data_IF_290233287774
#
_entry.id   IF_290233287774
#
_cell.length_a   1.000
_cell.length_b   1.000
_cell.length_c   1.000
_cell.angle_alpha   90.00
_cell.angle_beta   90.00
_cell.angle_gamma   90.00
#
_symmetry.space_group_name_H-M   'P 1'
#
loop_
_entity.id
_entity.type
_entity.pdbx_description
1 polymer ?
#
# COMPACT_ATOMS: atom_id res chain seq x y z
N UNK A 1 -21.33 -1.48 8.04
CA UNK A 1 -19.87 -0.63 8.74
C UNK A 1 -20.60 0.32 9.04
N UNK A 2 -21.14 1.43 8.36
CA UNK A 2 -21.68 2.97 8.57
C UNK A 2 -23.05 2.86 9.65
N UNK A 3 -23.82 2.04 9.78
CA UNK A 3 -23.91 1.44 10.92
C UNK A 3 -22.98 1.19 12.33
N UNK A 4 -23.42 2.15 13.33
CA UNK A 4 -22.00 2.14 14.62
C UNK A 4 -22.16 0.76 15.55
N UNK A 5 -23.99 0.04 15.46
CA UNK A 5 -23.99 -1.12 16.58
C UNK A 5 -23.47 -2.31 16.01
N UNK A 6 -23.15 -2.21 14.67
CA UNK A 6 -22.70 -3.34 13.20
C UNK A 6 -21.20 -3.45 13.77
N UNK A 7 -20.41 -1.98 13.74
CA UNK A 7 -19.14 -1.86 13.41
C UNK A 7 -18.70 -2.29 14.91
N UNK A 8 -19.58 -1.82 15.89
CA UNK A 8 -19.09 -2.28 17.35
C UNK A 8 -19.21 -3.74 17.45
N UNK A 9 -19.78 -4.66 16.99
CA UNK A 9 -20.06 -6.24 17.10
C UNK A 9 -19.09 -6.55 16.48
N UNK A 10 -18.64 -6.12 15.34
CA UNK A 10 -17.44 -6.50 14.00
C UNK A 10 -16.64 -6.97 15.14
N UNK A 11 -15.53 -5.37 15.83
CA UNK A 11 -15.13 -5.12 16.46
C UNK A 11 -14.85 -6.09 17.49
N UNK A 12 -15.95 -6.46 18.14
CA UNK A 12 -15.53 -7.34 19.34
C UNK A 12 -15.67 -8.77 18.86
N UNK A 13 -16.32 -9.19 18.12
CA UNK A 13 -15.90 -10.81 17.74
C UNK A 13 -14.72 -10.45 16.53
N UNK A 14 -14.07 -10.02 15.89
CA UNK A 14 -13.21 -9.92 14.95
C UNK A 14 -11.73 -9.29 15.32
N UNK A 15 -11.77 -8.65 16.41
CA UNK A 15 -10.04 -7.67 17.11
C UNK A 15 -10.10 -8.05 17.75
N UNK A 16 -11.20 -7.27 18.73
CA UNK A 16 -11.01 -7.44 20.48
C UNK A 16 -10.44 -8.95 20.97
N UNK A 17 -10.86 -10.34 20.37
CA UNK A 17 -10.26 -11.46 20.72
C UNK A 17 -8.53 -11.80 20.56
N UNK A 18 -8.41 -11.28 19.99
CA UNK A 18 -6.67 -11.27 19.38
C UNK A 18 -6.28 -10.12 19.51
N UNK A 19 -6.44 -9.06 19.91
CA UNK A 19 -5.76 -7.83 20.47
C UNK A 19 -4.58 -8.01 21.38
N UNK A 20 -4.81 -8.76 22.43
CA UNK A 20 -3.75 -9.15 23.24
C UNK A 20 -2.62 -10.26 22.82
N UNK A 21 -2.99 -10.84 21.78
CA UNK A 21 -2.31 -12.10 21.14
C UNK A 21 -1.55 -11.62 19.88
N UNK A 22 -1.97 -10.59 19.44
CA UNK A 22 -1.75 -10.36 18.19
C UNK A 22 -1.42 -8.92 18.01
N UNK A 23 -0.36 -8.36 17.35
CA UNK A 23 0.09 -6.69 17.24
C UNK A 23 -0.83 -6.31 15.69
N UNK A 24 -2.38 -6.10 16.37
CA UNK A 24 -3.29 -5.42 15.07
C UNK A 24 -2.94 -3.30 15.46
N UNK A 25 -2.79 -3.49 14.24
CA UNK A 25 -2.01 -1.81 14.13
C UNK A 25 -3.04 -1.01 13.47
N UNK A 26 -3.71 -1.49 12.33
CA UNK A 26 -4.76 -1.05 11.41
C UNK A 26 -5.92 -1.94 11.22
N UNK A 27 -6.85 -1.08 11.04
CA UNK A 27 -8.25 -1.42 10.40
C UNK A 27 -8.17 -0.96 8.98
N UNK A 28 -8.31 -1.64 7.67
CA UNK A 28 -8.84 -1.20 6.20
C UNK A 28 -10.28 -1.15 6.16
N UNK A 29 -10.57 -0.25 5.88
CA UNK A 29 -12.33 -0.03 5.56
C UNK A 29 -12.25 -0.35 3.67
N UNK A 30 -12.63 -0.89 3.20
CA UNK A 30 -12.87 -1.36 1.62
C UNK A 30 -11.30 -1.32 1.14
N UNK A 31 -11.11 -1.74 -0.18
CA UNK A 31 -9.84 -0.80 -0.90
C UNK A 31 -10.39 -0.26 -2.57
N UNK A 32 -9.58 0.86 -2.78
CA UNK A 32 -9.76 1.29 -3.96
C UNK A 32 -11.24 1.61 -4.57
N UNK A 33 -12.41 2.07 -3.23
CA UNK A 33 -13.92 2.38 -3.53
C UNK A 33 -13.54 3.47 -4.67
N UNK A 34 -12.84 4.75 -3.97
CA UNK A 34 -13.01 6.00 -4.77
C UNK A 34 -13.31 5.51 -6.51
N UNK A 35 -12.15 5.14 -7.14
CA UNK A 35 -12.22 4.69 -8.62
C UNK A 35 -12.80 3.76 -9.33
N UNK A 36 -14.24 3.03 -8.38
CA UNK A 36 -14.80 1.69 -8.90
C UNK A 36 -16.23 2.89 -9.17
N UNK A 37 -16.76 1.97 -9.98
CA UNK A 37 -18.28 2.98 -10.42
C UNK A 37 -19.70 2.70 -9.93
N UNK A 38 -19.13 2.02 -8.23
CA UNK A 38 -20.70 2.16 -7.46
C UNK A 38 -20.33 2.97 -6.65
N UNK A 39 -21.22 3.88 -6.84
CA UNK A 39 -21.50 5.53 -6.52
C UNK A 39 -22.25 5.42 -4.71
N UNK A 40 -22.65 4.37 -4.39
CA UNK A 40 -23.01 3.91 -3.71
C UNK A 40 -22.07 3.73 -2.17
N UNK A 41 -21.57 2.63 -2.61
CA UNK A 41 -20.28 1.93 -2.45
C UNK A 41 -19.38 3.28 -1.57
N UNK A 42 -19.26 4.27 -2.02
CA UNK A 42 -18.72 5.20 -2.61
C UNK A 42 -18.80 6.57 -1.12
N UNK A 43 -20.29 6.67 -1.07
CA UNK A 43 -21.40 7.75 0.02
C UNK A 43 -20.97 6.86 1.21
N UNK A 44 -20.98 6.15 0.97
CA UNK A 44 -20.99 5.08 2.87
C UNK A 44 -19.40 4.58 3.43
N UNK A 45 -18.58 5.41 2.25
CA UNK A 45 -17.17 4.84 2.79
C UNK A 45 -16.40 5.84 4.23
N UNK A 46 -16.97 7.18 3.83
CA UNK A 46 -16.44 7.65 5.34
C UNK A 46 -17.10 7.23 6.37
N UNK A 47 -18.75 7.42 6.11
CA UNK A 47 -19.19 6.77 7.53
C UNK A 47 -18.94 5.53 7.83
N UNK A 48 -18.32 4.47 6.89
CA UNK A 48 -18.11 3.60 7.64
C UNK A 48 -16.95 3.51 8.25
N UNK A 49 -15.67 3.95 8.07
CA UNK A 49 -14.53 4.43 8.37
C UNK A 49 -15.08 5.21 9.94
N UNK A 50 -15.52 5.94 10.28
CA UNK A 50 -16.01 6.84 11.37
C UNK A 50 -16.72 5.90 12.22
N UNK A 51 -17.40 5.34 11.62
CA UNK A 51 -18.34 4.02 12.56
C UNK A 51 -16.85 2.73 13.48
N UNK A 52 -16.19 2.15 12.23
CA UNK A 52 -15.36 2.01 12.79
C UNK A 52 -14.04 2.12 14.15
N UNK A 53 -13.66 3.36 13.73
CA UNK A 53 -13.51 4.54 14.73
C UNK A 53 -14.05 4.56 15.90
N UNK A 54 -15.10 4.74 16.09
CA UNK A 54 -16.23 5.30 16.96
C UNK A 54 -16.26 4.35 17.44
N UNK A 55 -16.26 2.68 17.16
CA UNK A 55 -16.30 1.53 17.94
C UNK A 55 -14.96 1.24 18.50
N UNK A 56 -13.63 1.44 17.79
CA UNK A 56 -12.31 1.68 18.38
C UNK A 56 -12.06 2.58 19.81
N UNK A 57 -12.85 3.59 19.61
CA UNK A 57 -12.20 4.33 21.23
C UNK A 57 -13.23 4.19 22.16
N UNK A 58 -14.94 3.51 21.59
CA UNK A 58 -15.80 2.92 22.80
C UNK A 58 -14.95 1.66 23.44
N UNK A 59 -14.21 0.89 22.66
CA UNK A 59 -13.96 -0.14 23.73
C UNK A 59 -12.25 0.23 24.13
N UNK A 60 -11.69 0.99 23.44
CA UNK A 60 -10.62 2.00 24.41
C UNK A 60 -9.45 0.82 23.17
N UNK A 61 -9.82 0.55 22.54
CA UNK A 61 -9.16 0.55 21.80
C UNK A 61 -7.78 1.22 20.17
N UNK A 62 -8.59 1.89 20.38
CA UNK A 62 -8.04 3.58 19.05
C UNK A 62 -6.24 4.00 19.48
N UNK A 63 -5.82 4.26 20.50
CA UNK A 63 -4.82 4.17 20.77
C UNK A 63 -3.83 3.46 20.16
N UNK A 64 -4.32 2.27 19.77
CA UNK A 64 -3.45 1.35 18.93
C UNK A 64 -3.54 0.79 18.08
N UNK A 65 -4.87 0.78 17.53
CA UNK A 65 -5.20 0.37 15.99
C UNK A 65 -5.94 2.01 15.76
N UNK A 66 -5.18 2.29 14.35
CA UNK A 66 -5.81 3.54 13.37
C UNK A 66 -6.98 2.71 11.94
N UNK A 67 -7.80 3.67 11.96
CA UNK A 67 -8.59 3.05 10.51
C UNK A 67 -8.36 3.97 9.51
N UNK A 68 -7.89 3.26 8.71
CA UNK A 68 -7.66 3.94 7.01
C UNK A 68 -8.28 3.46 5.79
N UNK A 69 -8.15 3.71 4.61
CA UNK A 69 -8.28 3.18 3.33
C UNK A 69 -7.48 2.99 2.23
N UNK A 70 -6.82 1.86 1.57
CA UNK A 70 -6.00 1.99 0.32
C UNK A 70 -6.83 2.74 -0.52
N UNK A 71 -5.99 3.76 -1.39
CA UNK A 71 -6.84 4.05 -2.09
C UNK A 71 -5.76 3.94 -3.93
N UNK A 72 -6.41 3.80 -4.39
CA UNK A 72 -5.71 3.48 -5.72
C UNK A 72 -4.84 4.70 -6.41
N UNK A 73 -3.67 4.61 -6.93
CA UNK A 73 -3.57 5.93 -7.57
C UNK A 73 -4.54 6.36 -8.47
N UNK A 74 -5.40 5.77 -9.12
CA UNK A 74 -6.33 6.39 -9.55
C UNK A 74 -7.02 7.33 -9.35
N UNK A 75 -7.32 7.81 -7.83
CA UNK A 75 -7.61 9.19 -7.57
C UNK A 75 -6.64 10.44 -7.65
N UNK A 76 -5.61 10.42 -8.18
CA UNK A 76 -4.75 11.67 -8.50
C UNK A 76 -5.43 11.82 -10.39
N UNK A 77 -5.41 12.94 -10.26
CA UNK A 77 -5.90 13.52 -11.95
C UNK A 77 -4.50 14.48 -12.00
N UNK A 78 -3.77 14.66 -11.51
CA UNK A 78 -2.10 14.81 -11.79
C UNK A 78 -0.59 14.15 -10.56
N UNK A 79 0.12 13.82 -11.61
CA UNK A 79 1.10 12.97 -10.35
C UNK A 79 2.82 13.35 -11.40
N UNK A 80 3.13 13.92 -12.39
CA UNK A 80 4.05 14.71 -12.96
C UNK A 80 4.02 15.43 -13.06
N UNK A 81 4.94 16.72 -13.00
CA UNK A 81 5.59 16.51 -12.24
C UNK A 81 5.16 16.11 -10.81
N UNK A 82 6.06 15.61 -9.69
CA UNK A 82 5.91 15.38 -8.29
C UNK A 82 4.77 16.74 -7.94
N UNK A 83 5.66 17.66 -7.75
CA UNK A 83 5.10 19.06 -7.18
C UNK A 83 3.62 19.49 -7.77
N UNK A 84 3.50 19.23 -8.77
CA UNK A 84 2.05 19.05 -9.62
C UNK A 84 0.88 18.24 -9.14
N UNK A 85 1.27 17.41 -8.16
CA UNK A 85 -0.04 16.26 -7.85
C UNK A 85 -0.92 17.16 -7.06
N UNK A 86 -1.98 16.13 -7.73
CA UNK A 86 -3.72 16.66 -7.19
C UNK A 86 -4.28 15.50 -7.73
N UNK A 87 -5.49 15.70 -6.64
CA UNK A 87 -6.38 14.49 -6.82
C UNK A 87 -7.57 15.46 -8.18
N UNK A 88 -8.13 13.94 -8.28
CA UNK A 88 -9.09 14.47 -9.04
C UNK A 88 -10.44 14.86 -9.04
N UNK A 89 -10.59 16.05 -9.47
CA UNK A 89 -11.95 17.52 -9.41
C UNK A 89 -13.48 16.02 -8.92
N UNK A 90 -13.48 15.00 -9.72
CA UNK A 90 -14.86 14.78 -9.08
C UNK A 90 -14.88 13.86 -8.05
N UNK A 91 -13.53 13.77 -7.69
CA UNK A 91 -13.26 13.63 -6.26
C UNK A 91 -13.13 14.28 -5.08
N UNK A 92 -13.20 15.29 -5.04
CA UNK A 92 -12.58 16.14 -4.44
C UNK A 92 -13.62 16.04 -2.66
N UNK A 93 -15.02 15.91 -2.74
CA UNK A 93 -15.37 15.90 -1.68
C UNK A 93 -15.35 14.51 -0.92
N UNK A 94 -15.36 14.05 -1.72
CA UNK A 94 -14.35 12.24 -0.79
C UNK A 94 -13.66 12.81 0.07
N UNK A 95 -12.27 12.73 -1.26
CA UNK A 95 -10.87 13.07 0.01
C UNK A 95 -10.39 14.06 0.32
N UNK A 96 -11.58 14.95 0.65
CA UNK A 96 -11.99 16.46 1.53
C UNK A 96 -12.06 15.58 2.88
N UNK A 97 -13.45 15.06 2.60
CA UNK A 97 -13.90 14.53 4.09
C UNK A 97 -12.91 12.99 4.59
N UNK A 98 -11.67 12.80 3.62
CA UNK A 98 -11.27 11.45 4.47
C UNK A 98 -9.81 12.27 4.95
N UNK A 99 -9.27 13.32 4.01
CA UNK A 99 -8.16 14.02 4.85
C UNK A 99 -8.72 14.89 5.87
N UNK A 100 -9.68 15.18 6.50
CA UNK A 100 -10.26 15.91 7.46
C UNK A 100 -10.03 14.42 8.77
N UNK A 101 -10.70 13.33 8.36
CA UNK A 101 -10.82 12.15 9.25
C UNK A 101 -9.38 11.87 9.22
N UNK A 102 -8.37 11.58 8.58
CA UNK A 102 -7.01 11.78 8.99
C UNK A 102 -6.25 12.35 9.76
N UNK A 103 -6.28 13.96 9.50
CA UNK A 103 -6.05 14.95 10.29
C UNK A 103 -6.90 14.54 11.97
N UNK A 104 -8.10 14.52 12.12
CA UNK A 104 -8.45 14.38 13.14
C UNK A 104 -8.13 13.31 14.20
N UNK A 105 -8.15 12.27 13.60
CA UNK A 105 -7.80 10.35 13.97
C UNK A 105 -6.48 10.24 14.34
N UNK A 106 -5.21 11.03 13.37
CA UNK A 106 -3.56 11.14 13.26
C UNK A 106 -3.67 9.82 12.60
N UNK A 107 -4.04 9.21 11.62
CA UNK A 107 -4.54 7.91 10.84
C UNK A 107 -3.79 8.14 9.32
N UNK A 108 -2.84 7.63 8.86
CA UNK A 108 -2.11 7.53 7.47
C UNK A 108 -3.29 7.48 6.61
N UNK A 109 -2.95 8.18 5.16
CA UNK A 109 -2.92 8.20 4.24
C UNK A 109 -2.53 7.09 3.61
N UNK A 110 -3.33 6.09 3.00
CA UNK A 110 -2.79 4.49 2.27
C UNK A 110 -3.17 4.99 0.72
N UNK A 111 -2.11 3.81 0.43
CA UNK A 111 -2.48 4.27 -1.69
C UNK A 111 -1.56 3.47 -2.14
N UNK A 112 -2.23 2.63 -3.19
CA UNK A 112 -1.40 1.60 -3.84
C UNK A 112 -0.89 2.26 -5.02
N UNK A 113 0.64 1.83 -5.36
CA UNK A 113 0.87 2.05 -6.35
C UNK A 113 2.16 0.70 -7.12
N UNK A 114 1.88 0.92 -8.53
CA UNK A 114 2.60 0.14 -9.23
C UNK A 114 3.11 0.71 -10.34
N UNK A 115 4.46 0.95 -10.46
CA UNK A 115 5.07 1.36 -11.17
C UNK A 115 4.93 0.22 -12.60
N UNK A 116 4.78 -0.65 -12.15
CA UNK A 116 4.97 -1.87 -13.55
C UNK A 116 3.49 -1.06 -14.72
N UNK A 117 2.93 -0.57 -14.18
CA UNK A 117 1.49 -0.51 -15.02
C UNK A 117 1.56 0.87 -15.88
N UNK A 118 2.40 1.72 -15.34
CA UNK A 118 3.20 3.12 -16.00
C UNK A 118 3.87 2.24 -17.21
N UNK A 119 5.12 1.32 -16.93
CA UNK A 119 6.06 0.80 -17.75
C UNK A 119 5.40 -0.09 -18.96
N UNK A 120 4.41 -1.24 -18.63
CA UNK A 120 3.65 -1.99 -19.48
C UNK A 120 3.15 -0.83 -20.34
N UNK A 121 2.05 0.74 -20.02
CA UNK A 121 1.32 0.92 -20.74
C UNK A 121 1.99 1.59 -21.83
N UNK A 122 3.39 2.56 -21.15
CA UNK A 122 4.44 2.99 -22.13
C UNK A 122 6.16 2.80 -22.07
N UNK A 123 6.41 1.44 -22.73
CA UNK A 123 7.46 0.55 -22.51
C UNK A 123 8.69 1.44 -22.95
N UNK A 124 8.08 2.45 -24.19
CA UNK A 124 9.43 2.83 -25.24
C UNK A 124 9.28 4.34 -24.37
N UNK A 125 8.43 4.98 -23.31
CA UNK A 125 8.92 6.50 -22.53
C UNK A 125 9.24 5.98 -21.57
N UNK A 126 8.98 5.19 -20.47
CA UNK A 126 9.18 4.78 -19.21
C UNK A 126 10.48 4.17 -19.29
N UNK A 127 11.70 4.79 -18.52
CA UNK A 127 12.84 3.93 -18.50
C UNK A 127 12.22 2.84 -17.57
N UNK A 128 13.03 1.22 -18.17
CA UNK A 128 12.55 0.30 -17.19
C UNK A 128 13.40 0.56 -15.94
N UNK A 129 14.83 1.11 -15.61
CA UNK A 129 15.88 0.84 -14.64
C UNK A 129 15.01 2.01 -13.88
N UNK A 130 14.51 2.75 -14.07
CA UNK A 130 13.47 4.24 -13.32
C UNK A 130 12.61 3.28 -12.54
N UNK A 131 11.75 2.68 -13.07
CA UNK A 131 11.11 1.86 -12.49
C UNK A 131 11.13 0.36 -11.52
N UNK A 132 12.38 0.21 -11.53
CA UNK A 132 13.13 -1.15 -11.26
C UNK A 132 14.12 -0.59 -10.17
N UNK A 133 14.50 0.66 -10.01
CA UNK A 133 14.95 1.35 -9.19
C UNK A 133 17.14 1.03 -9.18
N UNK A 134 16.85 1.04 -10.33
CA UNK A 134 18.16 0.51 -10.88
C UNK A 134 18.91 1.57 -11.19
N UNK A 135 19.86 1.80 -11.60
CA UNK A 135 20.96 2.96 -11.51
C UNK A 135 19.96 3.69 -13.02
N UNK A 136 20.04 4.88 -12.67
CA UNK A 136 19.68 5.51 -14.03
C UNK A 136 19.97 7.09 -14.02
N UNK A 137 19.86 8.26 -14.68
CA UNK A 137 19.79 9.66 -14.77
C UNK A 137 18.86 10.54 -14.03
N UNK A 138 17.27 9.73 -13.81
CA UNK A 138 16.39 9.83 -13.15
C UNK A 138 15.79 11.40 -13.55
N UNK A 139 14.56 12.18 -13.19
CA UNK A 139 13.82 12.67 -13.64
C UNK A 139 14.28 14.07 -12.43
N UNK A 140 13.96 14.95 -12.79
CA UNK A 140 14.33 16.17 -12.20
C UNK A 140 13.04 17.18 -11.86
N UNK A 141 12.15 17.46 -10.66
CA UNK A 141 11.30 18.72 -10.76
C UNK A 141 11.53 19.63 -11.30
N UNK A 142 10.90 20.03 -11.97
CA UNK A 142 11.26 21.47 -12.54
C UNK A 142 11.26 22.63 -11.51
N UNK A 143 10.17 23.04 -10.75
CA UNK A 143 9.74 23.24 -9.82
C UNK A 143 10.30 23.85 -8.39
N UNK A 144 10.61 22.43 -7.63
CA UNK A 144 11.05 22.13 -6.82
C UNK A 144 12.61 21.68 -7.04
N UNK A 145 13.48 21.85 -8.10
CA UNK A 145 14.45 21.30 -8.25
C UNK A 145 14.86 19.46 -8.03
N UNK A 146 14.14 18.80 -7.50
CA UNK A 146 14.10 17.52 -6.67
C UNK A 146 14.38 16.76 -7.48
N UNK A 147 15.11 15.61 -7.36
CA UNK A 147 16.20 14.90 -8.40
C UNK A 147 15.16 13.06 -7.80
N UNK A 148 14.39 12.60 -8.55
CA UNK A 148 13.70 11.50 -8.44
C UNK A 148 14.75 10.22 -9.27
N UNK A 149 15.39 9.35 -8.92
CA UNK A 149 16.00 8.15 -9.14
C UNK A 149 14.69 7.11 -9.50
N UNK A 150 13.65 6.95 -8.54
CA UNK A 150 12.98 6.08 -8.97
C UNK A 150 11.32 6.49 -9.34
N UNK A 151 10.32 5.77 -9.95
CA UNK A 151 9.20 5.92 -10.02
C UNK A 151 8.51 5.66 -8.86
N UNK A 152 8.35 5.12 -7.54
CA UNK A 152 8.06 5.06 -6.91
C UNK A 152 7.96 6.27 -5.22
N UNK A 153 9.06 7.37 -5.61
CA UNK A 153 9.14 7.84 -4.81
C UNK A 153 8.59 8.82 -5.13
N UNK A 154 8.92 9.15 -6.50
CA UNK A 154 8.01 10.37 -7.12
C UNK A 154 6.13 10.42 -7.28
N UNK A 155 5.55 9.37 -7.18
CA UNK A 155 4.12 9.26 -6.63
C UNK A 155 4.52 8.97 -5.32
N UNK A 156 4.85 8.66 -4.37
CA UNK A 156 4.44 9.42 -2.97
C UNK A 156 4.51 10.76 -2.84
N UNK A 157 5.61 11.42 -3.93
CA UNK A 157 5.85 13.10 -3.25
C UNK A 157 4.19 13.61 -4.13
N UNK A 158 3.92 12.58 -5.63
CA UNK A 158 2.68 13.51 -6.30
C UNK A 158 1.69 13.54 -4.85
N UNK A 159 1.25 12.60 -4.30
CA UNK A 159 0.43 12.35 -3.07
C UNK A 159 0.51 13.46 -2.27
N UNK A 160 1.68 13.42 -1.58
CA UNK A 160 1.80 14.56 -0.74
C UNK A 160 1.58 16.24 -1.23
N UNK A 161 1.64 16.22 -2.58
CA UNK A 161 1.80 17.55 -2.84
C UNK A 161 0.31 17.53 -3.28
N UNK A 162 -0.62 16.73 -3.44
CA UNK A 162 -1.89 16.77 -3.70
C UNK A 162 -2.79 17.00 -2.29
N UNK A 163 -2.36 16.26 -0.94
CA UNK A 163 -2.65 16.34 0.41
C UNK A 163 -2.59 18.20 0.76
N UNK A 164 -1.38 18.26 0.47
CA UNK A 164 -0.65 19.87 0.71
C UNK A 164 -1.64 20.56 -0.37
N UNK A 165 -2.38 20.50 -1.25
CA UNK A 165 -3.18 21.59 -2.35
C UNK A 165 -4.32 21.33 -1.43
N UNK A 166 -5.16 20.53 -1.21
CA UNK A 166 -5.83 20.35 0.03
C UNK A 166 -6.24 20.87 1.14
N UNK A 167 -4.72 21.74 1.92
CA UNK A 167 -4.77 22.38 3.03
C UNK A 167 -4.16 21.64 4.04
N UNK A 168 -3.78 20.35 4.07
CA UNK A 168 -3.25 19.51 5.25
C UNK A 168 -1.48 19.36 4.67
N UNK A 169 -0.77 19.52 5.39
CA UNK A 169 0.64 19.26 5.65
C UNK A 169 1.38 18.11 6.77
N UNK A 170 0.39 17.37 7.76
CA UNK A 170 0.79 16.85 8.54
C UNK A 170 0.37 14.94 8.54
N UNK A 171 -0.49 14.59 7.59
CA UNK A 171 -1.11 13.16 7.11
C UNK A 171 0.34 12.54 6.64
N UNK A 172 0.54 11.53 7.43
CA UNK A 172 1.34 10.91 6.62
C UNK A 172 1.38 9.98 5.48
N UNK A 173 1.78 9.85 4.88
CA UNK A 173 1.52 9.10 3.22
C UNK A 173 1.92 7.01 3.32
N UNK A 174 1.48 6.19 3.39
CA UNK A 174 1.47 5.04 3.37
C UNK A 174 1.50 4.13 2.32
N UNK A 175 2.42 3.56 1.67
CA UNK A 175 2.21 2.81 0.17
C UNK A 175 1.48 1.29 0.79
N UNK A 176 0.09 1.53 0.46
CA UNK A 176 -0.61 0.06 1.02
C UNK A 176 -0.36 -1.18 0.25
N UNK A 177 0.01 -1.19 -1.10
CA UNK A 177 -0.07 -2.28 -1.74
C UNK A 177 1.56 -2.01 -3.30
N UNK A 178 2.29 -2.28 -3.11
CA UNK A 178 3.05 -2.15 -4.21
C UNK A 178 3.94 -3.21 -4.92
N UNK A 179 4.09 -3.70 -6.18
CA UNK A 179 4.51 -5.11 -6.53
C UNK A 179 4.51 -5.29 -8.08
N UNK A 180 5.26 -6.32 -8.36
CA UNK A 180 5.57 -6.41 -9.85
C UNK A 180 5.35 -8.33 -10.67
N UNK A 181 4.90 -7.86 -10.88
CA UNK A 181 4.33 -9.67 -11.42
C UNK A 181 5.35 -10.07 -12.14
N UNK A 182 5.34 -11.69 -11.69
CA UNK A 182 6.60 -12.51 -12.14
C UNK A 182 6.14 -13.19 -13.89
N UNK A 183 4.96 -12.98 -13.86
CA UNK A 183 4.57 -13.32 -15.29
C UNK A 183 3.38 -12.54 -15.66
N UNK A 184 2.57 -12.70 -17.23
CA UNK A 184 1.94 -11.64 -17.69
C UNK A 184 1.29 -12.24 -18.74
N UNK A 185 0.15 -11.86 -19.12
CA UNK A 185 -0.21 -11.58 -20.74
C UNK A 185 0.71 -11.19 -21.86
N UNK A 186 0.92 -11.66 -23.41
CA UNK A 186 1.66 -11.26 -24.30
C UNK A 186 1.95 -9.70 -24.22
N UNK A 187 1.12 -8.69 -23.98
CA UNK A 187 0.63 -7.43 -24.17
C UNK A 187 1.04 -6.75 -22.31
N UNK A 188 1.48 -8.03 -21.62
CA UNK A 188 2.02 -7.22 -20.16
C UNK A 188 3.36 -6.82 -20.25
N UNK A 189 3.56 -6.04 -20.95
CA UNK A 189 5.76 -5.60 -21.06
C UNK A 189 6.14 -6.24 -20.11
N UNK A 190 7.05 -6.39 -19.48
CA UNK A 190 7.84 -6.31 -18.16
C UNK A 190 7.72 -7.45 -17.05
N UNK A 191 6.28 -7.96 -17.30
CA UNK A 191 6.23 -9.21 -16.32
C UNK A 191 6.94 -10.15 -16.62
N UNK A 192 8.17 -10.28 -15.81
CA UNK A 192 8.81 -11.45 -15.96
C UNK A 192 9.40 -11.87 -14.42
N UNK A 193 10.13 -13.19 -13.85
CA UNK A 193 10.18 -13.31 -13.17
C UNK A 193 11.68 -11.96 -12.60
N UNK A 194 12.70 -12.15 -13.52
CA UNK A 194 13.99 -11.23 -13.29
C UNK A 194 13.61 -10.01 -12.82
N UNK A 195 12.59 -9.21 -13.67
CA UNK A 195 11.98 -7.71 -13.44
C UNK A 195 11.41 -7.75 -11.59
N UNK A 196 10.81 -8.84 -11.62
CA UNK A 196 9.90 -8.60 -10.30
C UNK A 196 10.98 -9.09 -8.93
N UNK A 197 12.10 -10.32 -9.22
CA UNK A 197 12.93 -10.17 -8.79
C UNK A 197 14.03 -8.84 -8.44
N UNK A 198 14.29 -8.14 -9.30
CA UNK A 198 14.80 -6.67 -9.23
C UNK A 198 13.93 -6.01 -8.63
N UNK A 199 12.64 -5.34 -8.91
CA UNK A 199 11.69 -4.39 -8.44
C UNK A 199 11.63 -5.04 -6.73
N UNK A 200 11.25 -5.61 -6.42
CA UNK A 200 11.12 -6.21 -4.92
C UNK A 200 12.60 -6.30 -4.14
N UNK A 201 13.57 -6.98 -4.85
CA UNK A 201 14.85 -6.64 -3.98
C UNK A 201 15.22 -5.22 -3.66
N UNK A 202 15.37 -4.58 -4.71
CA UNK A 202 15.67 -3.28 -4.70
C UNK A 202 14.79 -2.33 -3.62
N UNK A 203 13.59 -2.63 -4.32
CA UNK A 203 12.84 -2.00 -2.97
C UNK A 203 12.65 -2.27 -1.46
N UNK A 204 13.09 -3.22 -1.18
CA UNK A 204 13.68 -3.92 0.15
C UNK A 204 15.19 -3.33 0.45
N UNK A 205 16.49 -3.00 -0.36
CA UNK A 205 17.62 -2.63 -0.09
C UNK A 205 17.25 -0.91 0.36
N UNK A 206 15.91 -0.05 -0.84
CA UNK A 206 16.32 1.50 0.20
C UNK A 206 15.12 1.67 1.16
N UNK A 207 14.32 0.32 1.64
CA UNK A 207 13.51 0.44 2.79
C UNK A 207 14.56 0.56 4.25
N UNK A 208 15.24 -0.67 3.94
CA UNK A 208 16.71 -1.09 4.69
C UNK A 208 17.83 0.25 4.94
N UNK A 209 18.03 1.17 4.08
CA UNK A 209 18.55 2.19 4.37
C UNK A 209 17.61 3.68 4.82
N UNK A 210 16.50 3.35 5.34
CA UNK A 210 15.28 3.95 6.63
C UNK A 210 15.39 5.19 5.89
N UNK A 211 15.55 5.52 4.24
CA UNK A 211 15.74 7.16 4.03
C UNK A 211 13.98 7.35 3.28
N UNK A 212 13.73 8.67 3.64
CA UNK A 212 12.51 9.08 2.71
C UNK A 212 12.06 9.31 1.21
N UNK A 213 11.54 9.93 0.90
CA UNK A 213 11.36 10.41 -0.66
C UNK A 213 12.04 12.23 -0.50
N UNK A 214 12.45 12.28 -1.74
CA UNK A 214 13.11 13.86 -1.92
C UNK A 214 12.46 14.94 -1.00
N UNK A 215 10.87 14.61 -1.57
CA UNK A 215 10.44 15.52 -0.62
C UNK A 215 10.21 15.52 0.97
N UNK A 216 10.41 13.91 1.29
CA UNK A 216 10.01 14.09 2.78
C UNK A 216 11.83 13.30 3.16
N UNK A 217 12.47 13.58 3.04
CA UNK A 217 14.40 12.71 3.30
C UNK A 217 14.22 12.27 4.86
N UNK A 218 13.91 13.01 5.42
CA UNK A 218 13.73 12.00 7.28
C UNK A 218 12.74 11.45 7.37
N UNK A 219 11.38 11.10 6.34
CA UNK A 219 10.15 10.23 7.10
C UNK A 219 10.56 8.82 6.09
N UNK A 220 11.10 7.90 6.81
CA UNK A 220 11.32 6.93 6.19
C UNK A 220 9.50 6.45 5.57
N UNK A 221 9.80 5.84 4.68
CA UNK A 221 8.53 5.26 3.49
C UNK A 221 8.06 3.48 4.22
N UNK A 222 6.79 3.88 4.72
CA UNK A 222 6.28 2.41 5.04
C UNK A 222 5.14 1.92 3.96
N UNK A 223 5.85 0.61 3.82
CA UNK A 223 5.21 -0.40 2.13
C UNK A 223 4.74 -1.27 2.76
N UNK A 224 3.60 -1.70 1.79
CA UNK A 224 3.46 -3.46 1.92
C UNK A 224 3.66 -3.67 0.27
N UNK A 225 4.26 -4.97 0.35
CA UNK A 225 4.75 -5.37 -1.04
C UNK A 225 3.57 -6.12 -1.60
N UNK A 226 2.75 -6.02 -2.28
CA UNK A 226 1.64 -7.13 -3.09
C UNK A 226 2.29 -8.03 -3.96
N UNK A 227 2.39 -9.30 -3.61
CA UNK A 227 1.72 -10.26 -2.18
C UNK A 227 2.62 -11.01 -2.56
N UNK A 228 2.06 -11.45 -1.08
CA UNK A 228 2.58 -12.61 -0.31
C UNK A 228 2.79 -13.79 -1.24
N UNK A 229 1.81 -14.21 -2.30
CA UNK A 229 1.33 -15.45 -2.51
C UNK A 229 1.02 -15.10 -4.25
N UNK A 230 0.97 -16.14 -5.02
CA UNK A 230 0.23 -16.05 -6.26
C UNK A 230 -1.02 -16.54 -5.82
N UNK A 231 -2.14 -15.92 -6.65
CA UNK A 231 -3.52 -16.02 -6.36
C UNK A 231 -4.28 -16.68 -7.48
N UNK A 232 -4.13 -17.87 -8.16
CA UNK A 232 -4.60 -19.01 -9.10
C UNK A 232 -6.01 -18.39 -9.34
N UNK A 233 -6.77 -18.41 -8.49
CA UNK A 233 -7.94 -17.75 -9.02
C UNK A 233 -8.89 -16.48 -9.20
N UNK A 234 -7.56 -15.41 -8.99
CA UNK A 234 -7.91 -14.33 -9.61
C UNK A 234 -8.24 -13.65 -10.94
N UNK A 235 -9.55 -13.25 -10.78
CA UNK A 235 -9.81 -12.84 -12.14
C UNK A 235 -9.03 -11.57 -13.02
N UNK A 236 -9.03 -11.28 -14.14
CA UNK A 236 -8.26 -10.45 -15.07
C UNK A 236 -7.31 -11.34 -15.71
N UNK A 237 -6.18 -10.08 -16.10
CA UNK A 237 -5.10 -10.47 -17.35
C UNK A 237 -4.49 -11.80 -16.21
N UNK A 238 -3.03 -11.65 -16.56
CA UNK A 238 -2.35 -13.26 -15.97
C UNK A 238 -1.32 -12.51 -15.29
N UNK A 239 -0.93 -11.02 -15.41
CA UNK A 239 0.09 -10.78 -14.11
C UNK A 239 -1.25 -10.74 -12.93
N UNK A 240 -2.13 -10.41 -12.74
CA UNK A 240 -2.86 -10.42 -11.28
C UNK A 240 -2.75 -11.51 -10.64
N UNK A 241 -2.54 -13.45 -11.17
CA UNK A 241 -2.25 -14.27 -10.64
C UNK A 241 -0.64 -14.47 -10.41
N UNK A 242 -0.41 -13.61 -10.72
CA UNK A 242 1.39 -13.22 -10.63
C UNK A 242 2.04 -12.37 -9.47
N UNK A 243 1.67 -11.47 -8.58
CA UNK A 243 2.24 -11.04 -7.87
C UNK A 243 3.19 -11.34 -6.54
N UNK A 244 2.91 -12.84 -6.08
CA UNK A 244 3.02 -13.58 -5.45
C UNK A 244 5.14 -13.82 -5.44
N UNK A 245 5.47 -13.46 -4.16
CA UNK A 245 6.88 -13.75 -3.77
C UNK A 245 6.95 -15.30 -3.77
N UNK A 246 5.97 -15.95 -3.41
CA UNK A 246 5.88 -17.38 -2.94
C UNK A 246 4.55 -17.86 -4.18
N UNK A 247 4.60 -19.39 -4.45
CA UNK A 247 3.13 -20.02 -4.88
C UNK A 247 2.49 -20.20 -3.51
N UNK A 248 1.58 -20.91 -3.98
CA UNK A 248 0.60 -21.13 -2.76
C UNK A 248 0.89 -22.43 -2.01
N UNK A 249 2.11 -22.99 -2.41
CA UNK A 249 2.84 -23.89 -1.68
C UNK A 249 3.55 -23.86 -0.60
N UNK A 250 4.04 -22.14 -0.67
CA UNK A 250 5.16 -22.28 0.05
C UNK A 250 6.97 -22.05 -0.47
N UNK A 251 6.88 -22.42 -1.91
CA UNK A 251 7.82 -22.45 -3.00
C UNK A 251 7.93 -21.08 -3.42
N UNK A 252 9.55 -20.19 -3.30
CA UNK A 252 9.95 -19.20 -3.77
C UNK A 252 9.71 -19.06 -5.54
N UNK A 253 8.52 -17.67 -5.90
CA UNK A 253 8.75 -17.30 -7.19
C UNK A 253 10.00 -17.33 -7.75
N UNK A 254 10.40 -16.01 -7.36
CA UNK A 254 12.39 -15.98 -7.68
C UNK A 254 12.89 -15.86 -6.01
N UNK A 255 14.41 -14.97 -6.09
CA UNK A 255 15.06 -15.05 -4.99
C UNK A 255 15.41 -13.49 -4.90
N UNK A 256 14.51 -13.14 -3.74
CA UNK A 256 15.20 -11.58 -3.29
C UNK A 256 15.86 -11.14 -2.34
N UNK A 257 16.60 -12.32 -1.93
CA UNK A 257 17.93 -12.34 -0.94
C UNK A 257 17.12 -12.16 0.53
N UNK A 258 15.72 -12.34 0.57
CA UNK A 258 14.91 -12.88 2.02
C UNK A 258 15.57 -13.67 2.96
N UNK A 259 16.51 -15.26 2.62
CA UNK A 259 16.90 -15.85 3.15
C UNK A 259 17.22 -15.50 4.27
N UNK A 260 18.04 -14.56 4.89
CA UNK A 260 18.45 -14.25 6.22
C UNK A 260 17.39 -13.34 7.04
N UNK A 261 16.11 -13.18 6.73
CA UNK A 261 15.09 -12.69 7.45
C UNK A 261 14.32 -13.69 7.88
N UNK A 262 14.03 -14.51 6.78
CA UNK A 262 12.59 -15.08 6.90
C UNK A 262 13.46 -16.31 8.47
N UNK A 263 13.49 -16.57 9.61
CA UNK A 263 13.33 -17.87 10.43
C UNK A 263 13.33 -19.05 9.23
N UNK A 264 14.37 -20.04 9.36
CA UNK A 264 14.08 -21.29 8.50
C UNK A 264 12.36 -22.04 9.47
N UNK A 265 11.58 -22.51 8.97
CA UNK A 265 10.50 -22.56 9.09
C UNK A 265 10.86 -24.14 9.17
N UNK A 266 11.43 -24.82 10.08
CA UNK A 266 11.84 -25.99 10.13
C UNK A 266 9.87 -26.59 10.79
N UNK A 267 9.75 -27.30 9.75
CA UNK A 267 8.61 -27.82 10.34
C UNK A 267 8.77 -29.35 10.77
N UNK A 268 9.78 -28.99 12.08
CA UNK A 268 9.68 -30.46 12.84
C UNK A 268 8.80 -30.03 14.31
N UNK A 269 8.00 -30.52 14.46
CA UNK A 269 6.52 -30.49 15.41
C UNK A 269 7.60 -30.46 16.73
N UNK A 270 7.73 -29.77 17.53
CA UNK A 270 7.75 -29.44 18.91
C UNK A 270 8.45 -27.60 19.63
N UNK A 271 6.91 -27.59 20.23
CA UNK A 271 7.24 -26.11 20.09
C UNK A 271 8.49 -25.98 21.40
N UNK A 272 9.18 -24.82 21.26
CA UNK A 272 9.79 -24.28 22.67
C UNK A 272 10.15 -22.66 21.86
N UNK A 273 9.27 -22.29 23.38
CA UNK A 273 9.15 -20.55 23.65
C UNK A 273 10.63 -20.11 23.49
N UNK A 274 10.56 -19.35 22.53
CA UNK A 274 11.90 -18.16 23.08
C UNK A 274 10.71 -16.91 22.06
N UNK A 275 10.74 -15.93 22.92
CA UNK A 275 9.94 -14.75 22.69
C UNK A 275 11.12 -14.14 21.86
N UNK A 276 11.16 -14.03 20.73
CA UNK A 276 11.63 -12.51 20.43
C UNK A 276 10.78 -11.70 19.42
N UNK A 277 11.04 -10.69 19.40
CA UNK A 277 10.38 -9.23 18.81
C UNK A 277 10.22 -8.86 17.55
N UNK A 278 9.98 -10.01 16.81
CA UNK A 278 10.03 -9.84 15.44
C UNK A 278 8.47 -9.09 15.04
N UNK A 279 8.43 -8.09 14.27
CA UNK A 279 6.74 -7.41 13.91
C UNK A 279 6.21 -8.07 12.81
N UNK A 280 5.58 -8.91 12.95
CA UNK A 280 5.01 -9.67 11.54
C UNK A 280 3.52 -8.96 11.50
N UNK A 281 3.98 -8.03 10.33
CA UNK A 281 2.69 -7.41 9.84
C UNK A 281 1.72 -8.44 9.30
N UNK A 282 0.74 -8.56 9.29
CA UNK A 282 -0.43 -9.56 9.26
C UNK A 282 -1.28 -8.80 8.63
N UNK A 283 -1.15 -8.64 7.54
CA UNK A 283 -2.65 -8.00 6.57
C UNK A 283 -3.42 -8.59 6.27
N UNK A 284 -4.81 -8.02 7.20
CA UNK A 284 -6.31 -9.10 6.74
C UNK A 284 -6.89 -8.25 5.90
N UNK A 285 -7.09 -9.00 5.03
CA UNK A 285 -7.81 -8.68 3.66
C UNK A 285 -9.42 -9.00 4.27
N UNK A 286 -9.93 -7.71 4.12
CA UNK A 286 -11.72 -8.16 3.99
C UNK A 286 -11.95 -8.54 3.00
N UNK A 287 -12.57 -9.66 2.70
CA UNK A 287 -13.24 -10.55 1.75
C UNK A 287 -14.44 -9.56 1.10
N UNK A 288 -14.57 -9.03 0.61
CA UNK A 288 -15.88 -9.46 -0.35
C UNK A 288 -17.03 -9.82 -0.39
N UNK A 289 -18.38 -9.16 -0.11
CA UNK A 289 -19.46 -9.11 0.24
C UNK A 289 -20.51 -7.78 -0.79
#
# INVERSE_FOLDING_TARGET
MSDPQQAQAWIEQHVQPYHTRTKITCITVGNEVLTGSDMQLKSYLLPAMQGVYGALVNLGLSSDIYVAHPHSAGILGTSFPPSSGLFRQDLSEYIHGMLNFHAQTKSPFLINFYPFFAYKDSPNQVPLNYVLFQPNQGTTDPVTNLKYDNMLYAQIDAVHSAIKAMGHTDIPVKVSETGWPSKGDPNEFGATPENAALYNGNLFQRIQQNQGTPAKPSEPIEVYVFALFNENLKPGPASERNYGLYYPDGTPVYDIGLRGFLPRMDYSAAAKKYALSISAFLLIFLIHF
#
